data_IF_028729586853
#
_entry.id   IF_028729586853
#
_cell.length_a   1.000
_cell.length_b   1.000
_cell.length_c   1.000
_cell.angle_alpha   90.00
_cell.angle_beta   90.00
_cell.angle_gamma   90.00
#
_symmetry.space_group_name_H-M   'P 1'
#
loop_
_entity.id
_entity.type
_entity.pdbx_description
1 polymer ?
#
# COMPACT_ATOMS: atom_id res chain seq x y z
N UNK A 1 -7.67 -15.73 -30.27
CA UNK A 1 -6.25 -15.38 -30.23
C UNK A 1 -5.68 -14.14 -29.41
N UNK A 2 -5.63 -13.98 -28.43
CA UNK A 2 -5.38 -12.71 -27.72
C UNK A 2 -4.22 -11.97 -27.81
N UNK A 3 -4.27 -10.87 -28.78
CA UNK A 3 -3.67 -9.31 -29.35
C UNK A 3 -2.88 -8.84 -28.07
N UNK A 4 -1.31 -9.04 -27.78
CA UNK A 4 -0.29 -8.46 -27.56
C UNK A 4 -0.59 -7.32 -27.29
N UNK A 5 -0.72 -6.36 -26.59
CA UNK A 5 -0.82 -4.95 -26.22
C UNK A 5 0.57 -4.32 -25.90
N UNK A 6 1.15 -4.38 -26.64
CA UNK A 6 2.68 -3.96 -27.09
C UNK A 6 2.36 -2.55 -26.45
N UNK A 7 3.11 -1.92 -25.51
CA UNK A 7 3.25 -0.57 -24.85
C UNK A 7 4.56 -0.16 -25.91
N UNK A 8 4.51 1.07 -26.49
CA UNK A 8 5.54 1.82 -27.19
C UNK A 8 6.37 2.22 -26.01
N UNK A 9 7.60 1.80 -25.74
CA UNK A 9 8.97 2.84 -25.52
C UNK A 9 9.44 3.79 -25.56
N UNK A 10 9.62 4.56 -25.12
CA UNK A 10 10.22 5.85 -25.42
C UNK A 10 11.84 5.56 -25.57
N UNK A 11 12.60 4.95 -24.63
CA UNK A 11 13.58 4.68 -24.46
C UNK A 11 14.12 3.32 -24.42
N UNK A 12 15.09 2.47 -25.14
CA UNK A 12 15.34 1.04 -25.15
C UNK A 12 16.06 0.65 -23.68
N UNK A 13 16.13 1.46 -22.87
CA UNK A 13 16.27 0.82 -21.42
C UNK A 13 15.47 1.36 -20.69
N UNK A 14 14.16 1.33 -21.05
CA UNK A 14 12.66 1.13 -20.51
C UNK A 14 12.03 -0.18 -20.22
N UNK A 15 11.71 -0.47 -19.51
CA UNK A 15 10.97 -2.06 -19.01
C UNK A 15 10.44 -2.74 -20.27
N UNK A 16 10.23 -3.15 -20.57
CA UNK A 16 9.37 -3.94 -21.55
C UNK A 16 8.03 -4.43 -20.92
N UNK A 17 6.47 -3.43 -21.11
CA UNK A 17 5.70 -4.18 -20.56
C UNK A 17 5.00 -4.73 -21.66
N UNK A 18 5.51 -6.30 -21.24
CA UNK A 18 5.08 -7.62 -21.63
C UNK A 18 3.83 -8.17 -20.85
N UNK A 19 2.77 -7.41 -21.08
CA UNK A 19 1.33 -7.95 -20.82
C UNK A 19 0.58 -9.37 -20.67
N UNK A 20 1.17 -10.59 -20.12
CA UNK A 20 0.31 -11.69 -19.84
C UNK A 20 -0.84 -12.03 -19.94
N UNK A 21 -1.73 -12.64 -20.70
CA UNK A 21 -3.26 -12.80 -21.00
C UNK A 21 -3.88 -13.68 -19.65
N UNK A 22 -2.77 -13.25 -18.60
CA UNK A 22 -3.26 -14.40 -17.51
C UNK A 22 -2.57 -12.87 -16.53
N UNK A 23 -3.48 -12.02 -16.69
CA UNK A 23 -3.55 -10.75 -15.88
C UNK A 23 -3.89 -11.76 -14.23
N UNK A 24 -2.95 -11.50 -13.31
CA UNK A 24 -4.06 -12.04 -11.87
C UNK A 24 -5.15 -11.05 -11.40
N UNK A 25 -5.88 -11.44 -11.05
CA UNK A 25 -7.42 -10.84 -10.58
C UNK A 25 -7.26 -9.38 -9.97
N UNK A 26 -7.27 -8.30 -10.81
CA UNK A 26 -6.26 -7.34 -10.37
C UNK A 26 -7.86 -6.40 -9.20
N UNK A 27 -7.85 -6.74 -7.95
CA UNK A 27 -8.69 -6.18 -7.25
C UNK A 27 -9.00 -4.84 -6.99
N UNK A 28 -9.59 -3.85 -8.02
CA UNK A 28 -9.85 -2.46 -8.13
C UNK A 28 -10.09 -2.09 -6.65
N UNK A 29 -10.25 -1.05 -6.20
CA UNK A 29 -10.58 -0.02 -5.19
C UNK A 29 -12.35 0.31 -5.94
N UNK A 30 -13.22 -0.20 -5.02
CA UNK A 30 -14.57 0.92 -6.20
C UNK A 30 -14.94 1.85 -5.30
N UNK A 31 -14.73 3.06 -6.49
CA UNK A 31 -14.41 4.34 -5.38
C UNK A 31 -15.59 4.85 -4.68
N UNK A 32 -16.07 5.22 -3.79
CA UNK A 32 -17.25 5.61 -3.21
C UNK A 32 -17.71 7.41 -3.76
N UNK A 33 -16.98 7.56 -4.16
CA UNK A 33 -17.24 9.12 -4.91
C UNK A 33 -16.63 9.30 -6.95
N UNK A 34 -16.88 9.07 -7.94
CA UNK A 34 -16.60 9.57 -8.67
C UNK A 34 -15.63 10.89 -9.09
N UNK A 35 -14.48 10.74 -9.37
CA UNK A 35 -13.27 11.58 -8.98
C UNK A 35 -13.87 11.92 -11.05
N UNK A 36 -13.55 13.67 -11.89
CA UNK A 36 -13.63 13.42 -12.99
C UNK A 36 -11.98 12.89 -13.80
N UNK A 37 -11.34 12.42 -12.88
CA UNK A 37 -10.36 12.03 -13.80
C UNK A 37 -9.92 10.89 -13.63
N UNK A 38 -10.60 10.09 -13.05
CA UNK A 38 -11.02 8.54 -13.10
C UNK A 38 -9.85 7.78 -11.59
N UNK A 39 -8.98 8.58 -10.69
CA UNK A 39 -8.46 8.64 -9.48
C UNK A 39 -9.62 8.48 -8.69
N UNK A 40 -8.84 6.63 -8.07
CA UNK A 40 -9.96 6.13 -6.83
C UNK A 40 -9.75 6.77 -5.27
N UNK A 41 -8.49 7.64 -5.22
CA UNK A 41 -8.22 8.62 -4.06
C UNK A 41 -8.96 9.11 -3.05
N UNK A 42 -10.02 8.58 -2.50
CA UNK A 42 -10.99 9.50 -1.15
C UNK A 42 -10.03 10.33 -0.08
N UNK A 43 -9.95 11.54 -0.47
CA UNK A 43 -8.94 12.40 0.26
C UNK A 43 -9.09 12.15 1.43
N UNK A 44 -10.87 12.12 2.27
CA UNK A 44 -11.27 12.28 3.46
C UNK A 44 -10.71 11.11 4.27
N UNK A 45 -11.26 9.69 3.54
CA UNK A 45 -11.27 8.39 4.04
C UNK A 45 -9.44 8.01 4.14
N UNK A 46 -8.25 8.59 3.09
CA UNK A 46 -7.12 8.35 2.88
C UNK A 46 -6.51 9.09 4.14
N UNK A 47 -6.88 10.50 4.77
CA UNK A 47 -6.56 11.01 5.66
C UNK A 47 -6.84 10.42 6.87
N UNK A 48 -8.31 9.72 6.91
CA UNK A 48 -8.45 8.90 8.21
C UNK A 48 -7.84 7.98 8.95
N UNK A 49 -8.01 7.10 7.56
CA UNK A 49 -6.98 5.81 7.57
C UNK A 49 -5.56 6.22 7.75
N UNK A 50 -4.76 7.34 7.32
CA UNK A 50 -3.73 7.65 7.67
C UNK A 50 -3.20 8.11 9.18
N UNK A 51 -4.52 8.80 9.74
CA UNK A 51 -3.62 9.21 11.72
C UNK A 51 -4.48 7.55 12.48
N UNK A 52 -5.30 7.03 11.91
CA UNK A 52 -5.63 5.74 12.60
C UNK A 52 -4.48 5.05 12.76
N UNK A 53 -3.70 4.63 11.23
CA UNK A 53 -2.40 3.60 11.28
C UNK A 53 -1.29 4.27 12.09
N UNK A 54 -1.20 5.80 12.20
CA UNK A 54 -0.09 6.62 12.46
C UNK A 54 -0.12 5.98 13.89
N UNK A 55 -1.53 6.39 14.98
CA UNK A 55 -1.75 6.00 16.08
C UNK A 55 -1.44 4.94 16.60
N UNK A 56 -2.19 3.90 15.75
CA UNK A 56 -1.46 2.38 16.38
C UNK A 56 -0.40 2.31 16.21
N UNK A 57 0.62 2.52 14.95
CA UNK A 57 1.72 2.06 15.18
C UNK A 57 2.86 2.60 16.33
N UNK A 58 2.29 4.03 16.52
CA UNK A 58 2.79 4.86 17.96
C UNK A 58 2.40 3.92 19.37
N UNK A 59 1.26 3.24 19.36
CA UNK A 59 1.23 2.84 20.74
C UNK A 59 1.56 1.47 20.51
N UNK A 60 2.08 0.35 19.47
CA UNK A 60 2.31 -0.53 19.30
C UNK A 60 3.37 -0.14 19.39
N UNK A 61 4.69 0.60 19.08
CA UNK A 61 6.40 0.75 19.11
C UNK A 61 6.51 1.19 21.16
N UNK A 62 5.33 1.64 21.01
CA UNK A 62 5.30 1.86 23.07
C UNK A 62 5.01 0.95 23.64
N UNK A 63 4.13 -0.32 23.33
CA UNK A 63 3.81 -1.16 23.96
C UNK A 63 5.29 -2.27 24.19
N UNK A 64 5.44 -2.11 22.68
CA UNK A 64 6.74 -2.98 22.55
C UNK A 64 7.92 -2.78 23.19
N UNK A 65 8.41 -0.94 23.55
CA UNK A 65 9.68 -0.52 24.61
C UNK A 65 8.93 -1.02 25.65
N UNK A 66 7.96 -0.72 26.28
CA UNK A 66 7.49 -1.12 27.76
C UNK A 66 7.52 -3.10 28.20
N UNK A 67 7.25 -3.37 27.14
CA UNK A 67 7.60 -5.02 27.32
C UNK A 67 9.02 -5.37 27.29
N UNK A 68 10.19 -5.00 26.17
CA UNK A 68 11.52 -4.43 26.13
C UNK A 68 12.20 -4.21 28.01
N UNK A 69 11.85 -3.38 28.30
CA UNK A 69 12.16 -2.11 29.49
C UNK A 69 12.02 -3.65 30.82
N UNK A 70 10.66 -4.04 30.51
CA UNK A 70 10.19 -5.50 31.32
C UNK A 70 11.12 -6.24 31.62
N UNK A 71 11.06 -6.67 30.01
CA UNK A 71 12.12 -7.82 30.17
C UNK A 71 13.23 -7.63 30.58
N UNK A 72 14.39 -6.64 30.62
CA UNK A 72 15.35 -5.79 31.19
C UNK A 72 15.65 -6.16 32.98
N UNK A 73 14.08 -5.58 33.28
CA UNK A 73 14.25 -5.48 34.49
C UNK A 73 13.80 -7.13 35.22
N UNK A 74 13.65 -7.47 34.81
CA UNK A 74 13.69 -9.23 35.61
C UNK A 74 14.96 -9.83 35.14
N UNK A 75 15.85 -9.18 34.02
CA UNK A 75 17.36 -9.92 34.21
C UNK A 75 17.95 -9.11 34.90
N UNK A 76 17.87 -7.86 35.48
CA UNK A 76 18.88 -7.19 36.00
C UNK A 76 18.76 -7.07 37.96
N UNK A 77 16.93 -7.67 38.12
CA UNK A 77 17.01 -8.02 39.90
C UNK A 77 17.25 -9.19 40.33
#
# INVERSE_FOLDING_TARGET
SASQVAMAQTNPSHLSAELSAQLPNTFMRKPTQNNLDGNTVDMDVERNNFVENSMRYEADVNFTQNEIKGLLAVLQG
#
